data_IF_570958178770
#
_entry.id   IF_570958178770
#
_cell.length_a   1.000
_cell.length_b   1.000
_cell.length_c   1.000
_cell.angle_alpha   90.00
_cell.angle_beta   90.00
_cell.angle_gamma   90.00
#
_symmetry.space_group_name_H-M   'P 1'
#
loop_
_entity.id
_entity.type
_entity.pdbx_description
1 polymer ?
#
# COMPACT_ATOMS: atom_id res chain seq x y z
N UNK A 1 -5.24 -4.95 -12.76
CA UNK A 1 -4.00 -4.86 -13.36
C UNK A 1 -3.16 -5.87 -12.07
N UNK A 2 -2.60 -7.07 -12.46
CA UNK A 2 -1.40 -8.08 -12.10
C UNK A 2 -0.54 -7.11 -11.15
N UNK A 3 -0.63 -6.59 -10.23
CA UNK A 3 0.49 -6.29 -8.97
C UNK A 3 0.99 -6.94 -8.05
N UNK A 4 2.51 -6.89 -8.34
CA UNK A 4 2.75 -8.27 -7.49
C UNK A 4 2.37 -8.38 -6.11
N UNK A 5 2.69 -9.29 -5.18
CA UNK A 5 2.26 -9.30 -3.99
C UNK A 5 3.18 -8.48 -2.53
N UNK A 6 4.70 -8.53 -3.14
CA UNK A 6 5.47 -7.90 -2.42
C UNK A 6 4.96 -6.42 -2.20
N UNK A 7 4.87 -6.01 -3.57
CA UNK A 7 4.66 -3.99 -3.40
C UNK A 7 3.07 -3.74 -3.05
N UNK A 8 1.81 -4.09 -3.10
CA UNK A 8 0.80 -4.66 -2.34
C UNK A 8 1.21 -4.21 -0.58
N UNK A 9 2.07 -5.63 -0.28
CA UNK A 9 2.29 -5.36 1.20
C UNK A 9 3.22 -4.10 1.95
N UNK A 10 4.39 -3.64 0.52
CA UNK A 10 4.81 -2.36 1.29
C UNK A 10 4.10 -0.99 1.48
N UNK A 11 2.87 -1.30 0.36
CA UNK A 11 1.63 0.13 -0.09
C UNK A 11 1.21 -0.09 1.56
N UNK A 12 0.54 -1.11 1.98
CA UNK A 12 -0.30 -1.61 3.25
C UNK A 12 0.44 -1.25 4.42
N UNK A 13 1.82 -1.80 4.78
CA UNK A 13 2.65 -1.40 5.51
C UNK A 13 2.60 0.27 5.98
N UNK A 14 3.00 0.74 4.84
CA UNK A 14 3.38 2.28 4.90
C UNK A 14 2.26 3.22 5.50
N UNK A 15 1.25 2.98 4.66
CA UNK A 15 -0.23 3.17 5.28
C UNK A 15 -0.58 3.27 6.43
N UNK A 16 -0.29 2.42 7.12
CA UNK A 16 -0.45 1.71 8.86
C UNK A 16 0.56 2.81 9.14
N UNK A 17 1.75 2.65 8.75
CA UNK A 17 2.97 3.59 9.80
C UNK A 17 2.35 4.77 9.95
N UNK A 18 2.63 6.17 8.29
CA UNK A 18 2.09 6.93 8.26
C UNK A 18 0.86 7.88 8.32
N UNK A 19 0.21 6.68 8.33
CA UNK A 19 -2.04 7.51 8.22
C UNK A 19 -1.79 8.19 6.92
N UNK A 20 -1.15 8.76 5.88
CA UNK A 20 -1.31 9.40 4.80
C UNK A 20 -0.31 9.30 4.14
N UNK A 21 -0.18 9.17 2.77
CA UNK A 21 0.27 8.87 1.83
C UNK A 21 -0.06 9.96 0.31
N UNK A 22 1.13 10.25 0.12
CA UNK A 22 1.20 11.23 -1.15
C UNK A 22 1.54 10.94 -2.66
N UNK A 23 0.96 10.87 -3.20
CA UNK A 23 1.69 10.82 -4.96
C UNK A 23 1.55 11.95 -5.92
N UNK A 24 2.46 11.76 -6.56
CA UNK A 24 2.34 12.74 -7.50
C UNK A 24 1.67 12.07 -8.74
N UNK A 25 1.27 12.64 -9.94
CA UNK A 25 0.23 12.75 -10.85
C UNK A 25 1.67 12.55 -12.22
N UNK A 26 2.54 11.45 -12.37
CA UNK A 26 3.32 11.12 -13.02
C UNK A 26 3.14 9.54 -13.56
N UNK A 27 3.46 9.09 -14.65
CA UNK A 27 2.95 8.02 -15.41
C UNK A 27 4.05 7.32 -15.49
N UNK A 28 5.39 7.71 -16.02
CA UNK A 28 6.71 7.13 -15.60
C UNK A 28 7.95 7.59 -14.36
N UNK A 29 7.49 6.99 -13.62
CA UNK A 29 8.54 7.60 -11.87
C UNK A 29 7.95 5.95 -10.80
N UNK A 30 9.06 6.39 -10.44
CA UNK A 30 8.43 5.77 -8.86
C UNK A 30 8.41 6.42 -7.64
N UNK A 31 7.37 6.00 -6.24
CA UNK A 31 7.42 7.12 -5.82
C UNK A 31 9.04 6.95 -4.98
N UNK A 32 9.21 8.35 -4.96
CA UNK A 32 10.35 8.72 -3.91
C UNK A 32 10.38 7.53 -2.23
N UNK A 33 9.32 7.54 -1.78
CA UNK A 33 9.85 6.66 -0.05
C UNK A 33 9.50 4.89 -0.52
N UNK A 34 9.06 4.60 -1.42
CA UNK A 34 8.71 3.47 -1.67
C UNK A 34 9.25 2.49 -2.95
N UNK A 35 9.88 3.08 -3.68
CA UNK A 35 10.53 2.74 -4.88
C UNK A 35 9.79 2.07 -5.71
N UNK A 36 8.29 2.30 -5.90
CA UNK A 36 7.03 1.51 -6.47
C UNK A 36 6.77 2.54 -7.60
N UNK A 37 6.55 1.77 -8.66
CA UNK A 37 6.04 2.80 -9.81
C UNK A 37 4.63 2.95 -9.81
N UNK A 38 4.97 4.47 -9.67
CA UNK A 38 3.31 5.29 -9.46
C UNK A 38 1.89 4.37 -10.26
N UNK A 39 2.13 4.17 -11.46
CA UNK A 39 1.01 3.42 -12.02
C UNK A 39 0.11 2.15 -11.14
N UNK A 40 1.20 1.35 -10.68
CA UNK A 40 0.90 0.48 -10.09
C UNK A 40 0.59 1.26 -8.40
N UNK A 41 1.08 2.38 -7.90
CA UNK A 41 0.30 2.65 -6.56
C UNK A 41 -0.72 3.06 -7.15
N UNK A 42 -1.34 3.84 -7.98
CA UNK A 42 -2.62 4.56 -8.73
C UNK A 42 -3.60 3.85 -8.54
N UNK A 43 -3.09 2.47 -8.85
CA UNK A 43 -4.32 1.33 -9.10
C UNK A 43 -4.61 1.04 -8.04
N UNK A 44 -3.58 0.27 -7.36
CA UNK A 44 -4.06 -0.26 -6.34
C UNK A 44 -5.08 0.95 -5.19
N UNK A 45 -4.50 2.21 -5.44
CA UNK A 45 -5.30 3.01 -4.42
C UNK A 45 -6.61 3.27 -4.88
N UNK A 46 -6.99 3.17 -6.13
CA UNK A 46 -8.42 2.97 -6.70
C UNK A 46 -9.15 1.81 -6.22
N UNK A 47 -8.64 1.04 -6.03
CA UNK A 47 -9.45 -0.56 -5.73
C UNK A 47 -9.46 0.35 -3.98
N UNK A 48 -8.42 0.77 -2.89
CA UNK A 48 -8.76 1.15 -1.80
C UNK A 48 -9.61 1.87 -1.61
N UNK A 49 -9.65 2.83 -2.14
CA UNK A 49 -11.25 3.83 -2.50
C UNK A 49 -12.57 3.20 -2.56
N UNK A 50 -12.39 1.99 -3.71
CA UNK A 50 -13.72 1.42 -4.19
C UNK A 50 -14.36 1.04 -2.60
N UNK A 51 -13.52 0.00 -2.15
CA UNK A 51 -13.83 -0.24 -0.68
C UNK A 51 -13.66 0.72 0.84
N UNK A 52 -13.88 2.24 0.18
CA UNK A 52 -13.99 3.26 1.92
C UNK A 52 -13.11 3.07 2.16
N UNK A 53 -11.51 2.65 2.44
CA UNK A 53 -10.66 2.34 2.98
C UNK A 53 -9.99 3.30 3.37
N UNK A 54 -9.35 4.35 2.28
CA UNK A 54 -8.80 5.39 2.00
C UNK A 54 -10.06 6.50 1.17
N UNK A 55 -9.80 7.79 1.47
CA UNK A 55 -10.14 8.65 1.07
C UNK A 55 -8.97 9.49 0.36
N UNK A 56 -9.21 9.83 -0.52
CA UNK A 56 -8.52 11.13 -1.93
C UNK A 56 -8.42 12.18 -2.34
N UNK A 57 -7.80 12.71 -1.51
CA UNK A 57 -7.85 14.78 -2.37
C UNK A 57 -6.83 14.93 -3.25
N UNK A 58 -7.56 15.37 -4.22
CA UNK A 58 -6.15 16.16 -5.51
C UNK A 58 -5.95 17.48 -5.35
N UNK A 59 -5.35 17.97 -5.41
CA UNK A 59 -4.74 19.01 -5.54
C UNK A 59 -3.19 19.45 -6.65
N UNK A 60 -3.37 20.35 -7.57
CA UNK A 60 -2.06 20.56 -7.75
C UNK A 60 -1.20 19.46 -8.42
N UNK A 61 -1.92 18.60 -9.18
CA UNK A 61 -1.05 16.98 -9.34
C UNK A 61 -0.78 16.21 -8.68
N UNK A 62 -0.82 16.51 -7.09
CA UNK A 62 -0.55 15.69 -5.93
C UNK A 62 -2.20 15.02 -5.48
N UNK A 63 -2.09 13.49 -5.36
CA UNK A 63 -2.86 12.88 -4.66
C UNK A 63 -2.74 12.73 -3.13
N UNK A 64 -3.35 13.12 -2.46
CA UNK A 64 -3.48 12.91 -0.74
C UNK A 64 -4.33 11.78 -0.77
N UNK A 65 -3.88 10.68 0.21
CA UNK A 65 -4.66 9.55 0.41
C UNK A 65 -4.21 9.87 2.40
N UNK A 66 -5.76 9.98 2.41
CA UNK A 66 -5.68 9.90 4.32
C UNK A 66 -6.83 8.24 4.24
N UNK A 67 -6.30 7.62 5.54
CA UNK A 67 -6.91 6.79 5.80
C UNK A 67 -7.81 6.83 7.09
N UNK A 68 -8.77 5.99 6.99
CA UNK A 68 -10.62 5.86 7.68
C UNK A 68 -9.84 4.93 8.50
N UNK A 69 -10.93 5.39 9.34
CA UNK A 69 -10.51 4.32 10.88
C UNK A 69 -10.86 2.83 10.30
N UNK A 70 -11.88 2.65 9.52
CA UNK A 70 -12.50 1.41 8.57
C UNK A 70 -11.09 0.53 7.88
N UNK A 71 -10.45 1.35 7.71
CA UNK A 71 -9.24 1.25 7.02
C UNK A 71 -8.13 0.93 7.62
N UNK A 72 -8.16 1.39 8.62
CA UNK A 72 -6.77 1.30 10.12
C UNK A 72 -7.35 -0.44 10.43
N UNK A 73 -8.60 -0.63 10.95
CA UNK A 73 -8.96 -1.63 11.22
C UNK A 73 -8.97 -3.06 10.44
N UNK A 74 -9.35 -2.58 9.21
CA UNK A 74 -9.00 -3.85 8.24
C UNK A 74 -7.26 -4.52 7.84
N UNK A 75 -6.82 -3.30 7.79
CA UNK A 75 -5.44 -3.41 6.91
C UNK A 75 -4.67 -4.04 8.60
N UNK A 76 -5.15 -3.58 9.60
CA UNK A 76 -4.38 -4.43 10.82
C UNK A 76 -5.09 -6.24 10.85
N UNK A 77 -6.11 -6.43 10.41
CA UNK A 77 -6.31 -7.83 10.17
C UNK A 77 -5.66 -8.15 9.25
N UNK A 78 -5.81 -7.67 8.16
CA UNK A 78 -4.94 -8.37 7.32
C UNK A 78 -3.56 -8.48 7.33
N UNK A 79 -2.44 -7.48 8.22
CA UNK A 79 -1.20 -7.42 8.55
C UNK A 79 -0.83 -8.34 8.89
N UNK A 80 -1.85 -8.28 10.21
CA UNK A 80 -1.57 -9.45 11.10
C UNK A 80 -1.33 -10.88 10.77
N UNK A 81 -2.02 -11.32 9.91
CA UNK A 81 -1.99 -12.86 8.84
C UNK A 81 -0.91 -12.68 7.83
N UNK A 82 -0.15 -11.63 7.82
CA UNK A 82 0.94 -11.72 6.53
C UNK A 82 2.37 -11.88 7.81
N UNK A 83 2.16 -11.34 8.57
CA UNK A 83 3.37 -11.34 9.62
C UNK A 83 3.66 -12.68 9.91
N UNK A 84 2.58 -13.58 10.40
CA UNK A 84 2.65 -15.14 10.54
C UNK A 84 3.07 -15.53 8.98
N UNK A 85 2.62 -15.60 8.18
CA UNK A 85 3.44 -15.73 6.52
C UNK A 85 4.70 -15.64 6.15
N UNK A 86 4.99 -14.20 6.97
CA UNK A 86 6.53 -13.89 6.52
C UNK A 86 7.58 -14.36 7.10
N UNK A 87 7.13 -14.46 8.79
CA UNK A 87 7.72 -15.23 9.41
C UNK A 87 7.92 -17.16 8.60
N UNK A 88 7.04 -17.97 8.14
CA UNK A 88 7.15 -19.06 8.17
C UNK A 88 7.83 -19.08 6.85
N UNK A 89 8.23 -17.83 5.75
CA UNK A 89 9.02 -17.81 4.45
C UNK A 89 10.23 -17.83 5.00
N UNK A 90 11.10 -16.62 5.50
CA UNK A 90 12.44 -16.27 5.99
C UNK A 90 12.71 -17.96 6.64
N UNK A 91 11.83 -18.48 7.66
CA UNK A 91 12.33 -19.74 8.32
C UNK A 91 12.33 -20.51 7.21
N UNK A 92 11.31 -20.91 5.90
CA UNK A 92 11.76 -21.91 4.92
C UNK A 92 12.82 -21.59 3.75
N UNK A 93 13.36 -20.81 3.76
CA UNK A 93 14.35 -19.66 3.43
C UNK A 93 15.70 -20.09 3.51
N UNK A 94 16.27 -20.00 4.69
CA UNK A 94 17.52 -20.25 5.74
C UNK A 94 17.85 -21.27 5.77
N UNK A 95 16.65 -22.41 5.62
CA UNK A 95 16.58 -24.03 5.67
C UNK A 95 17.38 -24.82 4.39
N UNK A 96 17.24 -24.22 3.35
CA UNK A 96 18.03 -24.56 1.92
C UNK A 96 19.14 -23.98 1.31
#
# INVERSE_FOLDING_TARGET
>A
MLIPTPNKYKIKRRLLEKKALLLEDTVLGNHRDLEIPNLQLKVFMKTMISHGYVQKVHIWRHSYFLLTSLGESRLREELVFTDEGMANQEASAAVA
#
